data_IF_353721179762
#
_entry.id   IF_353721179762
#
_cell.length_a   1.000
_cell.length_b   1.000
_cell.length_c   1.000
_cell.angle_alpha   90.00
_cell.angle_beta   90.00
_cell.angle_gamma   90.00
#
_symmetry.space_group_name_H-M   'P 1'
#
loop_
_entity.id
_entity.type
_entity.pdbx_description
1 polymer ?
#
# COMPACT_ATOMS: atom_id res chain seq x y z
N UNK A 1 -9.39 61.90 10.40
CA UNK A 1 -8.65 60.88 11.00
C UNK A 1 -9.26 59.26 9.74
N UNK A 2 -8.71 59.06 8.76
CA UNK A 2 -9.56 58.00 8.22
C UNK A 2 -8.65 57.18 7.85
N UNK A 3 -9.59 55.35 7.84
CA UNK A 3 -8.58 53.93 7.86
C UNK A 3 -7.93 53.75 6.96
N UNK A 4 -7.30 54.76 5.85
CA UNK A 4 -5.97 54.42 4.73
C UNK A 4 -4.83 54.81 5.32
N UNK A 5 -4.50 55.52 7.06
CA UNK A 5 -3.55 55.96 7.47
C UNK A 5 -2.96 54.62 8.05
N UNK A 6 -3.74 53.47 8.37
CA UNK A 6 -3.73 52.22 9.57
C UNK A 6 -3.04 51.25 8.12
N UNK A 7 -3.36 51.13 7.14
CA UNK A 7 -2.85 50.32 6.67
C UNK A 7 -1.65 50.02 5.76
N UNK A 8 -0.45 51.47 5.84
CA UNK A 8 0.64 51.44 4.67
C UNK A 8 1.62 51.39 6.43
N UNK A 9 1.24 51.35 7.72
CA UNK A 9 2.86 50.87 8.54
C UNK A 9 2.60 49.33 8.95
N UNK A 10 2.15 48.37 8.01
CA UNK A 10 2.12 47.02 7.97
C UNK A 10 2.93 46.36 7.24
N UNK A 11 3.06 47.33 5.85
CA UNK A 11 3.90 46.60 5.03
C UNK A 11 5.10 47.82 4.63
N UNK A 12 6.31 47.43 5.26
CA UNK A 12 7.44 48.08 5.65
C UNK A 12 7.96 48.90 4.02
N UNK A 13 7.32 49.95 3.55
CA UNK A 13 8.19 50.87 2.79
C UNK A 13 8.23 52.25 3.05
N UNK A 14 9.20 53.02 4.28
CA UNK A 14 9.73 53.79 4.37
C UNK A 14 9.98 54.70 3.21
N UNK A 15 9.69 55.27 2.53
CA UNK A 15 9.95 57.05 1.85
C UNK A 15 11.41 57.62 2.18
N UNK A 16 11.83 57.96 1.43
CA UNK A 16 13.27 58.71 1.41
C UNK A 16 12.71 60.20 1.09
N UNK A 17 13.14 60.86 1.82
CA UNK A 17 13.92 62.45 1.54
C UNK A 17 14.51 62.89 3.19
N UNK A 18 15.45 64.00 2.88
CA UNK A 18 16.35 64.42 2.06
C UNK A 18 17.41 65.73 2.87
N UNK A 19 18.48 65.62 2.75
CA UNK A 19 18.81 66.72 2.64
C UNK A 19 19.77 67.67 4.10
N UNK A 20 20.87 67.26 4.67
CA UNK A 20 22.03 68.24 4.61
C UNK A 20 22.25 68.42 5.63
N UNK A 21 23.76 68.81 6.23
CA UNK A 21 25.23 69.50 5.30
C UNK A 21 26.44 68.74 5.84
N UNK A 22 27.44 69.58 5.02
CA UNK A 22 28.56 68.96 4.68
C UNK A 22 29.51 69.54 5.50
N UNK A 23 30.60 68.66 6.30
CA UNK A 23 31.92 69.27 6.80
C UNK A 23 32.95 68.22 6.51
N UNK A 24 34.56 67.88 6.59
CA UNK A 24 35.38 67.55 6.03
C UNK A 24 36.32 66.40 6.17
N UNK A 25 36.57 65.41 5.24
CA UNK A 25 37.59 64.29 5.08
C UNK A 25 38.76 64.51 6.43
N UNK A 26 39.14 63.08 7.04
CA UNK A 26 40.11 62.82 7.71
C UNK A 26 40.53 61.55 7.22
N UNK A 27 41.95 61.46 6.94
CA UNK A 27 42.26 60.13 6.30
C UNK A 27 43.01 59.49 7.61
N UNK A 28 43.22 58.14 7.16
CA UNK A 28 43.96 57.19 7.69
C UNK A 28 43.17 55.64 7.14
N UNK A 29 44.29 54.66 6.56
CA UNK A 29 43.97 53.50 5.86
C UNK A 29 43.85 52.02 7.06
N UNK A 30 43.13 50.93 6.58
CA UNK A 30 44.08 50.07 5.22
C UNK A 30 42.69 49.12 4.78
N UNK A 31 43.20 49.19 3.32
CA UNK A 31 42.22 48.06 2.87
C UNK A 31 42.60 46.36 2.90
N UNK A 32 41.67 45.84 3.38
CA UNK A 32 41.78 44.14 3.83
C UNK A 32 41.35 43.11 2.44
N UNK A 33 41.45 42.51 2.02
CA UNK A 33 41.25 41.85 0.96
C UNK A 33 40.20 41.22 0.69
N UNK A 34 39.43 41.44 -0.41
CA UNK A 34 38.12 40.70 -0.69
C UNK A 34 38.52 39.18 -0.36
N UNK A 35 38.50 38.03 0.06
CA UNK A 35 38.19 36.91 -0.07
C UNK A 35 36.93 35.94 0.52
N UNK A 36 35.68 36.03 0.54
CA UNK A 36 34.41 35.43 0.49
C UNK A 36 34.10 34.53 -0.77
N UNK A 37 34.96 33.38 -0.74
CA UNK A 37 34.42 32.28 -1.48
C UNK A 37 33.31 31.19 -0.75
N UNK A 38 31.96 31.73 -1.62
CA UNK A 38 30.71 31.00 -0.72
C UNK A 38 31.36 29.49 -0.45
N UNK A 39 31.06 29.18 0.27
CA UNK A 39 30.97 27.37 0.54
C UNK A 39 30.05 26.57 0.19
N UNK A 40 30.17 25.85 -0.55
CA UNK A 40 29.26 24.73 -1.50
C UNK A 40 28.11 24.95 -0.16
N UNK A 41 27.01 25.47 -0.51
CA UNK A 41 25.85 25.20 0.75
C UNK A 41 25.46 23.11 0.07
N UNK A 42 25.86 22.37 0.77
CA UNK A 42 25.26 21.00 0.86
C UNK A 42 23.57 21.00 0.40
N UNK A 43 23.36 20.72 -0.36
CA UNK A 43 21.98 20.71 -1.26
C UNK A 43 21.13 19.73 -0.43
N UNK A 44 20.67 19.49 0.58
CA UNK A 44 19.55 18.82 1.22
C UNK A 44 19.00 17.67 0.15
N UNK A 45 18.12 16.92 0.37
CA UNK A 45 17.35 16.26 -0.89
C UNK A 45 16.38 17.71 -0.83
N UNK A 46 16.00 17.16 -2.55
CA UNK A 46 15.02 18.47 -2.79
C UNK A 46 13.62 17.96 -2.30
N UNK A 47 12.98 19.72 -1.93
CA UNK A 47 11.72 19.93 -0.91
C UNK A 47 10.38 18.77 -1.44
N UNK A 48 10.00 18.03 -0.72
CA UNK A 48 9.07 16.90 -1.09
C UNK A 48 8.32 17.45 -2.60
N UNK A 49 7.67 18.95 -2.77
CA UNK A 49 6.66 19.00 -3.65
C UNK A 49 7.84 19.46 -4.69
N UNK A 50 8.60 19.45 -5.09
CA UNK A 50 9.90 19.37 -6.10
C UNK A 50 9.73 17.92 -6.69
N UNK A 51 9.99 17.23 -5.48
CA UNK A 51 10.07 15.33 -5.81
C UNK A 51 8.68 15.06 -6.27
N UNK A 52 7.42 15.46 -5.89
CA UNK A 52 6.19 15.03 -6.42
C UNK A 52 5.98 15.53 -7.86
N UNK A 53 6.59 16.62 -8.11
CA UNK A 53 6.42 16.95 -9.48
C UNK A 53 7.03 16.66 -10.55
N UNK A 54 8.34 15.85 -10.04
CA UNK A 54 9.22 14.74 -10.52
C UNK A 54 8.96 13.65 -10.81
N UNK A 55 8.36 12.92 -9.97
CA UNK A 55 7.50 11.96 -9.69
C UNK A 55 6.23 11.61 -10.91
N UNK A 56 5.55 12.87 -11.28
CA UNK A 56 4.52 13.09 -12.40
C UNK A 56 5.01 13.15 -13.15
N UNK A 57 5.75 14.15 -13.47
CA UNK A 57 6.78 14.16 -14.82
C UNK A 57 7.37 13.12 -15.55
N UNK A 58 7.67 12.29 -14.76
CA UNK A 58 8.55 10.81 -14.48
C UNK A 58 6.98 9.94 -15.23
N UNK A 59 6.50 9.73 -14.57
CA UNK A 59 5.10 8.76 -15.17
C UNK A 59 4.63 9.32 -16.71
N UNK A 60 4.14 10.31 -16.60
CA UNK A 60 3.42 11.13 -18.04
C UNK A 60 4.52 10.86 -18.84
N UNK A 61 5.33 11.71 -18.82
CA UNK A 61 6.60 11.02 -20.32
C UNK A 61 6.60 9.38 -20.26
N UNK A 62 6.83 8.20 -19.42
CA UNK A 62 6.76 7.00 -19.84
C UNK A 62 5.57 6.80 -20.64
N UNK A 63 4.44 7.02 -20.36
CA UNK A 63 3.18 6.92 -20.33
C UNK A 63 2.60 7.90 -22.01
N UNK A 64 3.48 8.33 -22.49
CA UNK A 64 3.28 9.11 -23.92
C UNK A 64 2.72 8.23 -25.13
N UNK A 65 3.28 6.90 -25.16
CA UNK A 65 3.28 6.00 -25.95
C UNK A 65 1.75 5.37 -26.05
N UNK A 66 1.08 5.44 -24.91
CA UNK A 66 -0.30 5.28 -24.33
C UNK A 66 -1.42 6.69 -24.88
N UNK A 67 -0.91 7.65 -25.04
CA UNK A 67 -1.33 8.72 -25.96
C UNK A 67 -2.66 8.27 -26.61
N UNK A 68 -4.24 8.76 -26.63
CA UNK A 68 -4.66 8.70 -28.02
C UNK A 68 -5.11 6.63 -27.74
N UNK A 69 -4.45 6.31 -26.96
CA UNK A 69 -4.77 4.68 -27.43
C UNK A 69 -5.55 3.55 -26.08
N UNK A 70 -6.75 3.99 -25.83
CA UNK A 70 -7.32 3.76 -24.88
C UNK A 70 -7.45 1.82 -24.69
N UNK A 71 -7.64 1.33 -26.24
CA UNK A 71 -7.23 0.06 -26.26
C UNK A 71 -6.43 -0.67 -25.62
N UNK A 72 -5.21 -0.22 -25.71
CA UNK A 72 -4.05 -0.79 -25.59
C UNK A 72 -3.43 -0.03 -23.83
N UNK A 73 -4.11 0.66 -23.43
CA UNK A 73 -3.84 1.47 -21.94
C UNK A 73 -3.58 0.63 -20.76
N UNK A 74 -2.89 0.92 -20.10
CA UNK A 74 -2.29 0.17 -18.81
C UNK A 74 -3.25 -0.18 -17.82
N UNK A 75 -3.81 -1.31 -17.79
CA UNK A 75 -4.84 -1.42 -16.25
C UNK A 75 -4.29 -1.24 -14.78
N UNK A 76 -2.78 -1.65 -14.91
CA UNK A 76 -2.04 -0.62 -13.43
C UNK A 76 -0.85 -0.11 -14.12
N UNK A 77 -0.18 0.73 -12.99
CA UNK A 77 1.35 1.21 -12.37
C UNK A 77 1.66 1.10 -11.55
N UNK A 78 3.10 0.21 -11.32
CA UNK A 78 3.70 0.47 -10.17
C UNK A 78 5.19 1.08 -9.91
N UNK A 79 5.11 1.81 -9.76
CA UNK A 79 6.07 3.26 -9.50
C UNK A 79 7.32 2.20 -8.47
N UNK A 80 8.43 2.28 -8.57
CA UNK A 80 9.34 1.89 -8.24
C UNK A 80 10.51 2.62 -8.08
N UNK A 81 10.90 2.72 -6.66
CA UNK A 81 11.69 4.14 -6.27
C UNK A 81 13.15 3.40 -5.53
N UNK A 82 14.17 3.59 -5.75
CA UNK A 82 15.45 3.29 -5.25
C UNK A 82 15.65 4.44 -4.49
N UNK A 83 15.66 4.18 -2.80
CA UNK A 83 16.06 4.98 -2.25
C UNK A 83 17.58 4.27 -1.36
N UNK A 84 18.63 4.83 -0.86
CA UNK A 84 19.67 4.30 -0.27
C UNK A 84 19.86 5.48 1.12
N UNK A 85 18.78 5.91 1.47
CA UNK A 85 18.66 6.72 2.59
C UNK A 85 17.43 6.74 2.83
N UNK A 86 17.19 6.93 4.24
CA UNK A 86 15.91 7.32 5.09
C UNK A 86 15.51 8.39 5.23
N UNK A 87 16.10 9.30 5.09
CA UNK A 87 15.85 10.79 5.03
C UNK A 87 15.23 10.97 3.74
N UNK A 88 15.65 10.51 2.71
CA UNK A 88 15.56 10.37 1.48
C UNK A 88 14.31 9.60 1.06
N UNK A 89 13.95 8.53 1.27
CA UNK A 89 12.59 7.85 1.41
C UNK A 89 11.08 8.71 2.36
N UNK A 90 11.67 9.35 3.26
CA UNK A 90 10.56 10.25 4.09
C UNK A 90 10.05 11.29 3.50
N UNK A 91 11.19 11.86 2.26
CA UNK A 91 11.01 12.77 1.45
C UNK A 91 9.63 12.75 0.17
N UNK A 92 10.10 11.09 -0.17
CA UNK A 92 9.35 10.37 -1.30
C UNK A 92 7.70 10.13 -0.49
N UNK A 93 7.50 9.85 0.55
CA UNK A 93 6.50 9.34 1.21
C UNK A 93 5.47 10.67 1.16
N UNK A 94 6.10 11.77 1.77
CA UNK A 94 5.59 13.02 2.38
C UNK A 94 5.20 13.80 0.38
N UNK A 95 5.65 12.96 -1.14
CA UNK A 95 5.77 13.72 -2.15
C UNK A 95 4.76 12.61 -3.00
N UNK A 96 4.51 11.68 -2.19
CA UNK A 96 3.79 10.58 -2.62
C UNK A 96 2.23 10.84 -1.68
N UNK A 97 2.36 11.42 -1.00
CA UNK A 97 0.99 11.62 -0.07
C UNK A 97 0.72 10.39 0.65
N UNK A 98 1.52 9.60 1.31
CA UNK A 98 1.29 8.15 1.82
C UNK A 98 0.58 8.30 2.65
N UNK A 99 0.09 9.87 3.63
CA UNK A 99 -0.41 9.85 4.63
C UNK A 99 -2.03 10.01 4.25
N UNK A 100 -2.82 10.52 2.55
CA UNK A 100 -3.77 10.99 2.00
C UNK A 100 -4.04 9.59 1.07
N UNK A 101 -3.78 8.60 1.24
CA UNK A 101 -4.80 7.55 0.30
C UNK A 101 -5.69 7.98 -0.93
N UNK A 102 -5.05 7.64 -1.53
CA UNK A 102 -5.65 7.65 -3.14
C UNK A 102 -5.59 9.26 -3.96
N UNK A 103 -4.91 10.09 -3.01
CA UNK A 103 -4.68 11.94 -3.25
C UNK A 103 -3.84 11.82 -4.40
N UNK A 104 -2.65 10.90 -4.46
CA UNK A 104 -1.12 10.72 -5.46
C UNK A 104 -2.18 10.35 -6.45
N UNK A 105 -2.65 9.01 -7.02
CA UNK A 105 -3.19 8.73 -7.92
C UNK A 105 -4.68 9.55 -8.66
N UNK A 106 -5.29 10.51 -7.66
CA UNK A 106 -6.08 11.37 -8.26
C UNK A 106 -5.41 12.46 -9.26
N UNK A 107 -4.52 13.23 -8.36
CA UNK A 107 -3.88 14.12 -9.02
C UNK A 107 -2.82 13.70 -10.15
N UNK A 108 -2.61 12.46 -10.39
CA UNK A 108 -1.94 11.34 -11.84
C UNK A 108 -3.07 11.19 -12.42
N UNK A 109 -4.47 10.55 -12.52
CA UNK A 109 -4.99 10.78 -13.22
C UNK A 109 -5.23 12.00 -14.31
N UNK A 110 -5.58 13.01 -13.21
CA UNK A 110 -5.70 14.53 -14.10
C UNK A 110 -4.71 14.96 -14.77
N UNK A 111 -3.35 15.01 -14.71
CA UNK A 111 -2.54 14.97 -15.46
C UNK A 111 -2.73 13.90 -16.52
N UNK A 112 -2.65 12.95 -16.81
CA UNK A 112 -2.54 11.71 -17.98
C UNK A 112 -4.03 12.34 -18.68
N UNK A 113 -5.32 12.39 -18.03
CA UNK A 113 -5.85 13.08 -19.03
C UNK A 113 -5.78 14.21 -19.82
N UNK A 114 -4.79 14.99 -18.55
CA UNK A 114 -4.24 16.49 -19.68
C UNK A 114 -3.49 16.37 -20.59
N UNK A 115 -2.87 14.73 -20.29
CA UNK A 115 -1.60 14.41 -21.27
C UNK A 115 -2.72 13.31 -22.62
N UNK A 116 -4.02 13.49 -22.73
CA UNK A 116 -4.57 12.33 -23.61
C UNK A 116 -4.39 10.88 -23.69
N UNK A 117 -3.73 10.63 -22.36
CA UNK A 117 -3.47 9.45 -21.51
C UNK A 117 -4.85 9.00 -20.35
N UNK A 118 -5.40 8.19 -21.47
CA UNK A 118 -6.83 7.88 -20.64
C UNK A 118 -6.68 6.28 -20.01
N UNK A 119 -6.53 6.33 -18.91
CA UNK A 119 -6.66 4.81 -18.38
C UNK A 119 -8.03 4.30 -17.90
N UNK A 120 -8.09 3.28 -17.85
CA UNK A 120 -9.36 2.27 -17.52
C UNK A 120 -10.25 3.46 -16.23
N UNK A 121 -11.65 2.83 -15.84
CA UNK A 121 -11.91 3.70 -14.62
C UNK A 121 -11.46 2.59 -13.21
N UNK A 122 -11.24 1.22 -13.61
CA UNK A 122 -10.31 0.59 -12.49
C UNK A 122 -9.00 0.41 -12.35
N UNK A 123 -8.41 1.20 -12.98
CA UNK A 123 -7.02 1.28 -13.31
C UNK A 123 -6.39 1.63 -11.41
N UNK A 124 -5.16 0.88 -11.42
CA UNK A 124 -4.12 0.61 -9.89
C UNK A 124 -3.03 1.68 -10.19
N UNK A 125 -2.91 2.33 -9.36
CA UNK A 125 -1.69 2.92 -8.89
C UNK A 125 -0.96 2.29 -7.41
N UNK A 126 0.54 1.47 -7.62
CA UNK A 126 1.03 1.48 -6.31
C UNK A 126 2.24 2.00 -6.34
N UNK A 127 3.35 1.97 -5.28
CA UNK A 127 4.85 1.87 -5.12
C UNK A 127 5.73 1.19 -4.70
N UNK A 128 6.66 1.08 -4.58
CA UNK A 128 7.45 0.44 -3.63
C UNK A 128 8.98 0.89 -3.55
N UNK A 129 9.57 0.91 -2.29
CA UNK A 129 11.18 1.49 -1.90
C UNK A 129 11.73 0.16 -2.22
N UNK A 130 12.90 0.46 -2.66
CA UNK A 130 13.96 -0.89 -3.01
C UNK A 130 15.48 -0.31 -2.34
N UNK A 131 16.19 -0.66 -1.66
CA UNK A 131 17.35 -0.31 -1.30
C UNK A 131 18.65 -0.49 -2.05
N UNK A 132 18.56 -1.42 -2.62
CA UNK A 132 20.11 -1.92 -3.54
C UNK A 132 19.97 -1.73 -4.92
N UNK A 133 18.66 -2.50 -5.80
CA UNK A 133 18.73 -2.50 -6.75
C UNK A 133 16.93 -2.17 -7.52
N UNK A 134 17.23 -1.69 -8.31
CA UNK A 134 15.47 -1.52 -8.91
C UNK A 134 14.90 -2.92 -9.52
N UNK A 135 13.90 -3.16 -9.41
CA UNK A 135 13.25 -4.35 -10.04
C UNK A 135 13.24 -4.67 -11.52
N UNK A 136 13.02 -5.71 -12.40
CA UNK A 136 12.97 -5.20 -13.57
C UNK A 136 11.99 -4.41 -13.82
N UNK A 137 12.19 -2.81 -14.48
CA UNK A 137 11.05 -2.30 -14.64
C UNK A 137 10.98 -1.77 -16.19
N UNK A 138 9.42 -1.65 -16.35
CA UNK A 138 9.19 -1.38 -18.03
C UNK A 138 9.61 -0.82 -18.70
N UNK A 139 10.07 0.84 -18.02
CA UNK A 139 10.56 2.05 -17.73
C UNK A 139 11.38 2.39 -16.82
N UNK A 140 12.61 2.57 -16.50
CA UNK A 140 13.61 3.19 -16.03
C UNK A 140 14.35 4.65 -16.15
N UNK A 141 15.05 5.70 -15.04
CA UNK A 141 15.36 6.52 -15.07
C UNK A 141 15.98 6.79 -13.93
N UNK A 142 17.14 6.55 -13.67
CA UNK A 142 18.05 7.19 -12.55
C UNK A 142 17.31 5.96 -11.32
N UNK A 143 17.10 6.81 -10.36
CA UNK A 143 16.60 6.32 -9.12
C UNK A 143 15.03 5.37 -9.67
N UNK A 144 14.10 5.94 -10.49
CA UNK A 144 13.10 5.66 -10.55
C UNK A 144 12.62 4.78 -11.52
N UNK A 145 12.00 3.45 -11.05
CA UNK A 145 11.08 2.72 -12.03
C UNK A 145 9.51 2.67 -12.52
N UNK A 146 9.25 1.96 -12.84
CA UNK A 146 7.97 1.85 -13.57
C UNK A 146 7.97 0.65 -14.15
N UNK A 147 6.58 -0.29 -13.26
CA UNK A 147 6.09 -1.51 -14.36
C UNK A 147 4.72 -0.72 -14.52
N UNK A 148 4.63 -1.68 -15.94
CA UNK A 148 3.33 -1.11 -16.92
C UNK A 148 2.60 -2.98 -16.70
N UNK A 149 1.30 -2.52 -16.07
CA UNK A 149 0.72 -3.65 -16.31
C UNK A 149 -0.46 -3.87 -17.13
N UNK A 150 -0.26 -4.62 -18.37
CA UNK A 150 -1.14 -4.57 -19.42
C UNK A 150 -2.24 -4.94 -19.32
N UNK A 151 -3.98 -5.16 -19.76
CA UNK A 151 -4.56 -6.01 -19.74
C UNK A 151 -4.47 -8.04 -20.20
N UNK A 152 -3.38 -7.95 -21.54
CA UNK A 152 -3.02 -9.02 -21.98
C UNK A 152 -1.89 -9.64 -21.42
N UNK A 153 -1.14 -9.04 -20.12
CA UNK A 153 0.38 -9.37 -19.94
C UNK A 153 0.08 -8.99 -18.13
N UNK A 154 -0.87 -10.33 -17.69
CA UNK A 154 -0.08 -10.56 -16.43
C UNK A 154 1.33 -11.17 -15.67
N UNK A 155 2.36 -10.15 -16.24
CA UNK A 155 3.49 -10.71 -16.21
C UNK A 155 4.14 -10.72 -14.55
N UNK A 156 3.69 -11.74 -13.66
CA UNK A 156 4.27 -11.72 -12.74
C UNK A 156 2.93 -12.86 -11.80
N UNK A 157 3.89 -13.99 -11.68
CA UNK A 157 3.13 -15.09 -11.12
C UNK A 157 2.46 -15.11 -10.10
N UNK A 158 1.02 -15.51 -10.00
CA UNK A 158 0.30 -15.14 -9.15
C UNK A 158 1.03 -15.50 -7.53
N UNK A 159 0.66 -14.29 -7.13
CA UNK A 159 1.22 -14.25 -5.53
C UNK A 159 0.51 -15.83 -4.43
N UNK A 160 1.56 -16.69 -4.02
CA UNK A 160 1.77 -17.53 -3.45
C UNK A 160 1.51 -17.60 -1.75
N UNK A 161 0.37 -17.79 -1.56
CA UNK A 161 0.41 -17.78 0.29
C UNK A 161 0.35 -19.15 0.92
N UNK A 162 0.80 -18.93 1.97
CA UNK A 162 0.96 -20.63 3.08
C UNK A 162 0.03 -20.39 4.22
N UNK A 163 -1.35 -21.38 4.45
CA UNK A 163 -1.83 -20.70 5.92
C UNK A 163 -1.25 -22.52 6.65
N UNK A 164 -0.79 -21.99 7.69
CA UNK A 164 -0.26 -22.91 8.84
C UNK A 164 -1.20 -22.74 10.16
N UNK A 165 -1.44 -23.76 10.83
CA UNK A 165 -1.79 -23.83 12.03
C UNK A 165 -0.84 -23.63 13.14
N UNK A 166 -1.24 -22.93 13.76
CA UNK A 166 -0.60 -22.54 15.17
C UNK A 166 -1.03 -22.95 16.55
N UNK A 167 -2.53 -22.42 16.40
CA UNK A 167 -3.18 -23.72 17.22
C UNK A 167 -4.40 -24.44 16.55
N UNK A 168 -4.75 -25.00 17.26
CA UNK A 168 -5.70 -26.24 16.82
C UNK A 168 -5.25 -27.36 15.71
N UNK A 169 -5.85 -28.43 15.18
CA UNK A 169 -5.66 -29.36 14.64
C UNK A 169 -6.11 -29.31 13.35
N UNK A 170 -5.20 -29.03 11.89
CA UNK A 170 -5.65 -29.13 10.50
C UNK A 170 -5.38 -30.81 10.60
N UNK A 171 -6.01 -31.27 9.15
CA UNK A 171 -5.86 -32.02 8.15
C UNK A 171 -4.28 -32.31 8.05
N UNK A 172 -3.79 -30.86 6.69
CA UNK A 172 -2.18 -31.00 6.53
C UNK A 172 -1.59 -30.03 7.51
N UNK A 173 -0.16 -30.00 7.39
CA UNK A 173 0.70 -29.15 8.26
C UNK A 173 0.18 -27.86 7.52
N UNK A 174 0.52 -27.45 6.37
CA UNK A 174 0.99 -26.44 5.52
C UNK A 174 -0.36 -26.53 4.24
N UNK A 175 -0.94 -25.41 3.97
CA UNK A 175 -1.66 -25.39 2.84
C UNK A 175 -1.24 -24.10 1.82
N UNK A 176 -1.30 -24.70 0.66
CA UNK A 176 -0.55 -23.76 -0.23
C UNK A 176 -1.72 -23.35 -0.93
N UNK A 177 -1.94 -21.73 -0.95
CA UNK A 177 -2.71 -20.85 -1.89
C UNK A 177 -2.23 -20.55 -3.45
N UNK A 178 -2.40 -21.65 -4.19
CA UNK A 178 -2.27 -21.20 -5.69
C UNK A 178 -3.44 -20.71 -6.38
N UNK A 179 -3.13 -18.88 -6.83
CA UNK A 179 -4.63 -18.63 -7.11
C UNK A 179 -4.81 -18.75 -9.12
N UNK A 180 -3.66 -19.94 -9.33
CA UNK A 180 -3.68 -20.34 -10.63
C UNK A 180 -4.47 -21.25 -10.87
N UNK A 181 -4.72 -22.18 -9.60
CA UNK A 181 -5.78 -23.53 -9.73
C UNK A 181 -6.66 -22.96 -8.98
N UNK A 182 -7.00 -22.92 -8.09
CA UNK A 182 -8.27 -21.67 -7.33
C UNK A 182 -7.97 -20.31 -7.07
N UNK A 183 -9.35 -19.56 -6.69
CA UNK A 183 -9.09 -17.78 -5.90
C UNK A 183 -9.92 -18.10 -4.92
N UNK A 184 -10.51 -19.17 -4.33
CA UNK A 184 -11.00 -19.08 -3.33
C UNK A 184 -11.01 -20.49 -2.44
N UNK A 185 -10.72 -20.49 -1.05
CA UNK A 185 -10.35 -21.58 -0.26
C UNK A 185 -11.11 -21.25 0.84
N UNK A 186 -11.73 -22.33 0.76
CA UNK A 186 -12.92 -22.33 1.69
C UNK A 186 -12.26 -23.37 3.27
N UNK A 187 -12.87 -22.37 4.11
CA UNK A 187 -12.36 -22.81 5.51
C UNK A 187 -13.02 -23.45 6.47
N UNK A 188 -13.20 -24.25 6.91
CA UNK A 188 -13.75 -24.48 7.78
C UNK A 188 -14.02 -26.34 8.54
N UNK A 189 -14.88 -26.55 9.90
CA UNK A 189 -14.72 -27.88 10.33
C UNK A 189 -15.17 -28.77 9.52
N UNK A 190 -13.85 -30.00 9.24
CA UNK A 190 -14.43 -31.41 8.64
C UNK A 190 -14.47 -30.50 6.78
N UNK A 191 -14.17 -32.22 6.11
CA UNK A 191 -13.76 -31.96 4.78
C UNK A 191 -15.06 -31.37 4.02
N UNK A 192 -16.03 -31.78 4.25
CA UNK A 192 -16.99 -31.24 3.55
C UNK A 192 -18.51 -30.85 4.01
N UNK A 193 -19.46 -29.96 4.39
CA UNK A 193 -20.51 -29.65 4.66
C UNK A 193 -21.24 -29.68 3.68
N UNK A 194 -22.99 -29.84 4.20
CA UNK A 194 -24.34 -29.05 3.32
C UNK A 194 -24.31 -28.05 4.03
N UNK A 195 -24.55 -27.05 3.03
CA UNK A 195 -25.02 -25.49 3.05
C UNK A 195 -26.55 -25.69 3.39
N UNK A 196 -26.62 -24.36 4.17
CA UNK A 196 -28.17 -23.50 4.02
C UNK A 196 -29.33 -24.02 3.04
N UNK A 197 -28.87 -24.24 1.77
CA UNK A 197 -29.06 -24.19 0.96
C UNK A 197 -29.39 -25.39 -0.19
N UNK A 198 -29.22 -26.62 0.99
CA UNK A 198 -28.73 -27.91 0.57
C UNK A 198 -27.28 -28.79 -0.46
N UNK A 199 -26.67 -27.48 -0.96
CA UNK A 199 -25.91 -27.53 -2.27
C UNK A 199 -24.32 -27.93 -0.57
N UNK A 200 -23.73 -29.09 -0.94
CA UNK A 200 -22.18 -29.66 -0.29
C UNK A 200 -21.20 -28.38 -1.00
N UNK A 201 -20.47 -27.76 0.80
CA UNK A 201 -19.58 -27.57 0.35
C UNK A 201 -18.49 -28.31 0.89
N UNK A 202 -17.34 -27.92 -0.57
CA UNK A 202 -15.80 -28.55 0.59
C UNK A 202 -14.96 -27.64 1.10
N UNK A 203 -14.33 -27.96 2.47
CA UNK A 203 -13.41 -26.83 2.65
C UNK A 203 -12.04 -27.70 1.71
N UNK A 204 -11.17 -26.26 1.87
CA UNK A 204 -10.01 -26.85 1.29
C UNK A 204 -8.72 -26.26 2.53
N UNK A 205 -8.94 -25.98 3.47
CA UNK A 205 -8.39 -25.52 4.36
C UNK A 205 -9.37 -26.14 5.75
N UNK A 206 -8.58 -27.62 6.00
CA UNK A 206 -9.86 -28.35 6.76
C UNK A 206 -9.09 -28.45 8.31
N UNK A 207 -10.00 -28.05 9.26
CA UNK A 207 -9.98 -28.49 10.91
C UNK A 207 -10.73 -29.71 10.69
N UNK A 208 -9.47 -30.68 11.98
CA UNK A 208 -9.76 -31.73 11.77
C UNK A 208 -11.63 -31.67 12.72
N UNK A 209 -12.46 -32.84 12.54
CA UNK A 209 -13.06 -33.31 13.65
C UNK A 209 -12.83 -34.16 14.40
N UNK A 210 -13.46 -34.21 15.99
CA UNK A 210 -12.80 -35.12 16.97
C UNK A 210 -13.20 -36.73 16.25
N UNK A 211 -13.80 -37.26 15.16
CA UNK A 211 -14.26 -38.34 14.92
C UNK A 211 -13.18 -38.30 13.47
N UNK A 212 -12.26 -37.36 13.26
CA UNK A 212 -11.74 -38.09 11.91
C UNK A 212 -10.32 -38.94 12.44
N UNK A 213 -9.83 -39.64 11.70
CA UNK A 213 -8.73 -40.40 11.87
C UNK A 213 -7.46 -40.08 12.56
N UNK A 214 -6.96 -38.94 11.93
CA UNK A 214 -6.11 -37.67 12.54
C UNK A 214 -6.14 -37.46 13.61
N UNK A 215 -7.07 -37.50 14.26
CA UNK A 215 -7.41 -36.35 15.35
C UNK A 215 -6.44 -36.83 16.71
N UNK A 216 -6.15 -35.69 17.28
CA UNK A 216 -5.34 -36.00 18.55
C UNK A 216 -6.02 -34.84 19.83
N UNK A 217 -6.68 -35.40 20.45
CA UNK A 217 -7.43 -34.84 21.36
C UNK A 217 -6.76 -33.38 22.33
N UNK A 218 -5.31 -33.48 22.42
CA UNK A 218 -4.94 -32.42 23.12
C UNK A 218 -4.20 -31.48 21.77
N UNK A 219 -4.22 -31.46 20.54
CA UNK A 219 -3.93 -30.80 19.81
C UNK A 219 -5.11 -30.04 18.87
N UNK A 220 -6.29 -30.89 19.00
CA UNK A 220 -7.68 -30.81 18.20
C UNK A 220 -8.81 -29.94 19.80
N UNK A 221 -8.36 -29.78 20.59
CA UNK A 221 -9.12 -29.98 21.97
C UNK A 221 -10.21 -28.51 21.33
N UNK A 222 -9.52 -27.31 20.79
CA UNK A 222 -10.23 -25.88 20.30
C UNK A 222 -10.51 -26.20 18.84
N UNK A 223 -10.45 -27.19 18.76
CA UNK A 223 -11.64 -27.45 17.13
C UNK A 223 -12.77 -27.06 16.86
N UNK A 224 -13.76 -27.95 17.86
CA UNK A 224 -14.80 -27.92 17.89
C UNK A 224 -15.72 -26.80 17.56
N UNK A 225 -14.68 -25.30 18.33
CA UNK A 225 -15.34 -23.83 18.46
C UNK A 225 -15.21 -23.48 16.76
N UNK A 226 -14.64 -24.34 16.01
CA UNK A 226 -14.93 -24.04 14.37
C UNK A 226 -15.83 -24.44 13.79
N UNK A 227 -16.50 -23.68 13.09
CA UNK A 227 -17.97 -24.06 12.40
C UNK A 227 -17.15 -25.20 11.02
N UNK A 228 -18.28 -25.71 10.56
CA UNK A 228 -18.05 -26.32 9.55
C UNK A 228 -18.01 -25.86 7.97
N UNK A 229 -18.07 -24.49 7.95
CA UNK A 229 -18.23 -23.59 7.14
C UNK A 229 -18.30 -22.17 7.57
N UNK A 230 -16.89 -21.56 7.80
CA UNK A 230 -16.50 -20.87 8.98
C UNK A 230 -15.86 -19.08 8.19
N UNK A 231 -15.44 -19.45 7.31
CA UNK A 231 -14.76 -18.53 6.14
C UNK A 231 -14.05 -19.42 5.11
N UNK A 232 -13.45 -18.25 4.36
CA UNK A 232 -12.78 -18.65 3.00
C UNK A 232 -11.90 -17.40 2.95
N UNK A 233 -10.81 -17.40 1.79
CA UNK A 233 -9.44 -16.52 1.85
C UNK A 233 -10.33 -16.49 -0.01
N UNK A 234 -10.01 -15.39 -0.10
CA UNK A 234 -10.44 -14.88 -1.86
C UNK A 234 -8.84 -14.16 -2.32
N UNK A 235 -8.52 -14.62 -3.43
CA UNK A 235 -7.54 -13.85 -3.85
C UNK A 235 -8.15 -13.07 -5.32
N UNK A 236 -8.04 -11.46 -4.91
CA UNK A 236 -8.13 -10.80 -5.97
C UNK A 236 -6.93 -10.73 -7.04
N UNK A 237 -7.09 -11.24 -8.12
CA UNK A 237 -6.56 -10.98 -9.19
C UNK A 237 -6.02 -9.92 -9.57
N UNK A 238 -6.75 -8.95 -9.85
CA UNK A 238 -6.49 -7.30 -10.21
C UNK A 238 -5.66 -6.88 -8.87
N UNK A 239 -5.75 -7.26 -7.87
CA UNK A 239 -5.34 -6.47 -6.68
C UNK A 239 -4.21 -7.70 -6.21
N UNK A 240 -3.94 -8.99 -6.80
CA UNK A 240 -2.82 -9.42 -6.52
C UNK A 240 -2.89 -9.61 -4.66
N UNK A 241 -4.13 -9.59 -3.94
CA UNK A 241 -4.19 -9.48 -2.48
C UNK A 241 -4.79 -10.42 -2.37
N UNK A 242 -4.94 -11.48 -0.90
CA UNK A 242 -5.90 -12.34 -0.26
C UNK A 242 -6.31 -10.90 0.64
N UNK A 243 -7.74 -11.53 0.49
CA UNK A 243 -8.47 -11.25 1.91
C UNK A 243 -9.43 -12.54 2.16
N UNK A 244 -9.88 -12.37 3.68
CA UNK A 244 -10.66 -13.13 4.77
C UNK A 244 -11.93 -12.87 4.28
N UNK A 245 -12.57 -13.63 3.76
CA UNK A 245 -14.32 -13.75 4.18
C UNK A 245 -14.93 -14.29 5.31
N UNK A 246 -15.87 -13.31 6.03
CA UNK A 246 -16.42 -14.28 7.02
C UNK A 246 -17.56 -14.77 6.48
N UNK A 247 -18.15 -16.75 6.93
CA UNK A 247 -19.38 -17.36 6.44
C UNK A 247 -19.91 -17.39 7.43
N UNK A 248 -21.25 -17.47 7.04
CA UNK A 248 -22.53 -17.38 8.39
C UNK A 248 -22.06 -18.40 9.74
N UNK A 249 -20.87 -19.12 9.29
CA UNK A 249 -20.51 -20.23 10.47
C UNK A 249 -19.41 -19.23 11.07
N UNK A 250 -18.82 -18.36 10.95
CA UNK A 250 -17.61 -17.41 11.44
C UNK A 250 -18.20 -16.50 12.09
N UNK A 251 -19.51 -16.19 11.76
CA UNK A 251 -19.81 -14.88 11.93
C UNK A 251 -20.46 -14.77 13.87
N UNK A 252 -20.67 -14.03 14.52
CA UNK A 252 -21.26 -13.53 15.84
C UNK A 252 -22.57 -14.46 15.82
N UNK A 253 -23.49 -14.09 14.98
CA UNK A 253 -24.80 -14.55 14.67
C UNK A 253 -24.71 -16.25 15.02
N UNK A 254 -23.55 -17.04 15.06
CA UNK A 254 -23.92 -18.40 14.92
C UNK A 254 -23.22 -18.77 15.95
N UNK A 255 -22.97 -17.97 17.08
CA UNK A 255 -22.25 -18.27 18.31
C UNK A 255 -20.92 -18.03 18.50
N UNK A 256 -20.19 -18.37 16.48
CA UNK A 256 -18.48 -17.92 17.11
C UNK A 256 -18.12 -16.43 16.47
N UNK A 257 -17.08 -16.47 16.32
CA UNK A 257 -15.87 -14.95 16.13
C UNK A 257 -14.62 -15.18 15.38
N UNK A 258 -14.68 -14.63 14.50
CA UNK A 258 -13.61 -14.40 14.01
C UNK A 258 -12.68 -13.30 13.93
N UNK A 259 -11.16 -13.28 14.26
CA UNK A 259 -10.65 -11.98 14.00
C UNK A 259 -9.54 -12.23 13.37
N UNK A 260 -8.78 -11.18 12.34
CA UNK A 260 -7.44 -11.10 12.55
C UNK A 260 -6.62 -10.16 13.40
N UNK A 261 -5.26 -10.70 13.98
CA UNK A 261 -4.35 -10.40 14.06
C UNK A 261 -3.04 -9.82 13.65
N UNK A 262 -2.80 -8.22 13.23
CA UNK A 262 -1.88 -7.76 12.03
C UNK A 262 -0.53 -8.04 13.32
N UNK A 263 0.78 -8.10 12.19
CA UNK A 263 2.05 -8.38 13.15
C UNK A 263 2.35 -6.38 13.88
N UNK A 264 1.60 -5.47 13.36
CA UNK A 264 1.48 -4.80 14.12
C UNK A 264 1.11 -4.13 15.12
N UNK A 265 0.50 -5.38 15.82
CA UNK A 265 -0.20 -5.82 17.18
C UNK A 265 -2.06 -4.98 16.73
N UNK A 266 -2.08 -4.55 15.99
CA UNK A 266 -3.37 -4.04 15.21
C UNK A 266 -4.71 -5.50 15.58
N UNK A 267 -5.42 -5.15 15.72
CA UNK A 267 -7.13 -6.11 16.50
C UNK A 267 -8.13 -5.88 15.28
N UNK A 268 -8.54 -6.90 14.01
CA UNK A 268 -9.56 -6.61 13.58
C UNK A 268 -10.88 -7.88 13.80
N UNK A 269 -12.16 -7.22 13.83
CA UNK A 269 -12.79 -8.05 13.91
C UNK A 269 -13.55 -8.25 12.76
N UNK A 270 -13.61 -9.27 12.27
CA UNK A 270 -14.28 -10.07 11.26
C UNK A 270 -15.58 -10.32 11.29
N UNK A 271 -16.44 -9.47 11.42
CA UNK A 271 -18.07 -9.59 11.82
C UNK A 271 -18.80 -9.17 10.77
N UNK A 272 -18.87 -8.73 10.42
CA UNK A 272 -19.39 -7.84 8.74
C UNK A 272 -19.55 -8.79 7.47
N UNK A 273 -20.76 -9.36 7.49
CA UNK A 273 -21.35 -10.50 6.64
C UNK A 273 -21.21 -10.07 4.90
N UNK A 274 -20.06 -10.64 4.30
CA UNK A 274 -19.56 -10.39 2.77
C UNK A 274 -18.39 -9.14 2.58
N UNK A 275 -17.84 -8.21 3.54
CA UNK A 275 -16.77 -7.84 3.77
C UNK A 275 -15.59 -8.29 3.53
N UNK A 276 -14.85 -8.54 2.91
CA UNK A 276 -13.32 -8.98 2.49
C UNK A 276 -12.23 -7.72 3.56
N UNK A 277 -11.39 -8.73 4.51
CA UNK A 277 -10.72 -8.56 5.22
C UNK A 277 -9.51 -8.64 4.54
N UNK A 278 -8.04 -7.21 4.14
CA UNK A 278 -7.25 -7.68 3.13
C UNK A 278 -6.61 -8.55 4.47
N UNK A 279 -5.74 -9.34 3.53
CA UNK A 279 -4.82 -10.27 4.56
C UNK A 279 -3.15 -10.13 3.76
N UNK A 280 -2.28 -9.53 4.91
CA UNK A 280 -0.34 -9.60 4.96
C UNK A 280 0.04 -10.45 5.34
N UNK A 281 1.38 -10.59 4.57
CA UNK A 281 2.24 -11.95 5.55
C UNK A 281 2.58 -11.47 6.92
N UNK A 282 2.38 -12.70 7.67
CA UNK A 282 2.19 -12.78 9.32
C UNK A 282 1.17 -12.32 9.95
N UNK A 283 0.01 -12.40 9.32
CA UNK A 283 -1.29 -12.29 9.95
C UNK A 283 -1.60 -13.42 10.47
N UNK A 284 -2.20 -13.15 11.69
CA UNK A 284 -2.82 -14.53 12.48
C UNK A 284 -4.66 -14.46 12.30
N UNK A 285 -5.10 -15.37 11.95
CA UNK A 285 -6.43 -15.85 12.03
C UNK A 285 -7.06 -16.74 12.84
N UNK A 286 -7.83 -15.76 13.93
CA UNK A 286 -8.33 -16.54 15.04
C UNK A 286 -9.82 -16.83 14.56
N UNK A 287 -10.30 -18.20 14.46
CA UNK A 287 -11.30 -19.00 14.45
C UNK A 287 -11.80 -19.74 15.26
N UNK A 288 -13.49 -19.02 16.00
CA UNK A 288 -14.29 -19.79 16.77
C UNK A 288 -13.61 -18.94 18.20
N UNK A 289 -12.01 -18.42 18.18
CA UNK A 289 -11.23 -18.43 19.53
C UNK A 289 -10.86 -18.86 19.70
N UNK A 290 -10.19 -20.65 19.20
CA UNK A 290 -9.31 -21.55 20.19
C UNK A 290 -8.67 -22.24 18.83
N UNK A 291 -8.49 -21.40 17.20
CA UNK A 291 -8.33 -22.42 16.05
C UNK A 291 -7.10 -20.88 15.95
N UNK A 292 -6.61 -21.00 15.35
CA UNK A 292 -4.82 -19.62 14.96
C UNK A 292 -4.42 -20.46 13.47
N UNK A 293 -4.79 -19.44 13.18
CA UNK A 293 -3.88 -19.80 11.39
C UNK A 293 -2.89 -18.90 10.97
N UNK A 294 -2.05 -18.86 10.77
CA UNK A 294 -0.74 -18.35 10.44
C UNK A 294 -1.25 -18.56 8.48
N UNK A 295 -0.86 -16.50 8.02
CA UNK A 295 -1.08 -16.75 6.33
C UNK A 295 0.32 -16.10 6.23
N UNK A 296 0.49 -16.82 5.54
CA UNK A 296 2.36 -16.10 4.79
C UNK A 296 1.96 -16.10 3.23
N UNK A 297 2.80 -15.01 2.94
CA UNK A 297 2.85 -14.96 1.84
C UNK A 297 4.60 -15.75 1.36
N UNK A 298 4.39 -16.23 0.00
CA UNK A 298 5.66 -17.30 -0.61
C UNK A 298 6.29 -16.47 -1.88
#
# INVERSE_FOLDING_TARGET
MSLLDSLKNLFGFTPIQARQPVEPVNSNRPQEPITDIPKPVSQGPPPAGQQRDRLLRFIVEKLRPYQNEPETAPVGLKLCILCTDAEEEAVYRVALWESQPGKFQRELSRQLADNYVKLPNDWRFDYGFYADELPDCTYQNGNLGMIVQNKNQPDSSPLLARIVALTGQTEQVDYILDPAKKTSFCIGRGHSTQTASGRIRTNDIVILNEDDPAYEAKRGAGNSAVSRAHAHIQYDAARRTYSLQVDPGGLPASGNKTKLFHPDERIERADIPGMGYPLQHGDQIELGGEVTLLFELV
#
